data_IF_154454605834
#
_entry.id   IF_154454605834
#
_cell.length_a   1.000
_cell.length_b   1.000
_cell.length_c   1.000
_cell.angle_alpha   90.00
_cell.angle_beta   90.00
_cell.angle_gamma   90.00
#
_symmetry.space_group_name_H-M   'P 1'
#
loop_
_entity.id
_entity.type
_entity.pdbx_description
1 polymer ?
#
# COMPACT_ATOMS: atom_id res chain seq x y z
N UNK A 1 -1.08 13.42 42.83
CA UNK A 1 -2.44 12.64 41.65
C UNK A 1 -2.26 13.32 40.57
N UNK A 2 -2.00 12.28 39.69
CA UNK A 2 -1.75 12.57 38.15
C UNK A 2 -3.51 12.75 37.59
N UNK A 3 -3.67 13.54 36.95
CA UNK A 3 -4.83 14.35 36.55
C UNK A 3 -5.00 14.06 35.02
N UNK A 4 -5.25 12.93 34.98
CA UNK A 4 -6.12 12.64 33.36
C UNK A 4 -5.18 12.79 32.21
N UNK A 5 -4.96 11.43 31.69
CA UNK A 5 -5.12 11.07 29.87
C UNK A 5 -6.22 12.31 29.54
N UNK A 6 -6.19 12.86 28.78
CA UNK A 6 -6.99 13.69 27.74
C UNK A 6 -7.28 12.44 26.47
N UNK A 7 -8.04 11.65 26.05
CA UNK A 7 -7.80 11.26 24.61
C UNK A 7 -8.05 11.76 24.11
N UNK A 8 -7.28 12.24 23.18
CA UNK A 8 -7.31 13.14 22.46
C UNK A 8 -8.26 12.87 21.47
N UNK A 9 -9.56 13.51 21.12
CA UNK A 9 -10.69 12.88 20.10
C UNK A 9 -9.83 13.15 18.97
N UNK A 10 -10.16 11.75 18.33
CA UNK A 10 -9.04 11.69 16.96
C UNK A 10 -10.10 11.90 15.95
N UNK A 11 -10.26 13.67 15.74
CA UNK A 11 -11.17 14.27 14.71
C UNK A 11 -10.29 14.26 14.09
N UNK A 12 -10.16 13.20 12.92
CA UNK A 12 -8.99 13.19 11.91
C UNK A 12 -9.80 13.46 10.36
N UNK A 13 -10.04 14.30 9.95
CA UNK A 13 -10.87 14.96 9.16
C UNK A 13 -10.07 14.41 7.67
N UNK A 14 -10.52 13.99 6.72
CA UNK A 14 -9.59 13.40 5.83
C UNK A 14 -9.57 11.60 5.67
N UNK A 15 -9.07 10.69 4.60
CA UNK A 15 -8.48 9.47 4.70
C UNK A 15 -7.48 9.10 5.44
N UNK A 16 -7.49 7.97 6.08
CA UNK A 16 -6.08 8.18 7.14
C UNK A 16 -4.66 7.80 6.08
N UNK A 17 -3.40 7.69 6.19
CA UNK A 17 -2.75 7.17 5.17
C UNK A 17 -2.86 5.51 4.48
N UNK A 18 -3.19 4.69 5.74
CA UNK A 18 -3.39 3.54 4.99
C UNK A 18 -4.67 3.26 4.56
N UNK A 19 -5.82 4.41 4.45
CA UNK A 19 -6.70 4.35 3.23
C UNK A 19 -6.13 4.80 2.29
N UNK A 20 -6.09 6.06 1.93
CA UNK A 20 -5.53 6.80 0.86
C UNK A 20 -4.01 5.26 0.47
N UNK A 21 -3.52 5.06 0.81
CA UNK A 21 -2.38 4.07 0.28
C UNK A 21 -2.90 2.99 -0.56
N UNK A 22 -4.02 2.38 0.29
CA UNK A 22 -4.93 1.36 -0.13
C UNK A 22 -5.53 2.11 -1.57
N UNK A 23 -6.64 3.07 -1.22
CA UNK A 23 -7.23 3.23 -2.77
C UNK A 23 -6.54 3.82 -3.83
N UNK A 24 -5.07 4.19 -3.54
CA UNK A 24 -3.87 4.40 -4.60
C UNK A 24 -3.44 2.59 -5.20
N UNK A 25 -2.75 2.18 -4.23
CA UNK A 25 -2.72 0.88 -4.76
C UNK A 25 -3.77 -0.76 -5.48
N UNK A 26 -5.10 0.29 -5.30
CA UNK A 26 -6.14 -0.59 -5.98
C UNK A 26 -6.86 0.27 -7.15
N UNK A 27 -6.77 1.73 -7.42
CA UNK A 27 -7.55 2.29 -8.15
C UNK A 27 -6.50 1.48 -9.84
N UNK A 28 -7.31 1.29 -11.05
CA UNK A 28 -7.01 0.99 -12.18
C UNK A 28 -6.60 2.54 -12.74
N UNK A 29 -6.81 3.12 -12.46
CA UNK A 29 -6.64 4.07 -13.40
C UNK A 29 -5.75 5.30 -12.87
N UNK A 30 -4.73 4.81 -11.89
CA UNK A 30 -3.38 5.10 -11.43
C UNK A 30 -2.43 4.40 -12.17
N UNK A 31 -1.61 4.94 -12.55
CA UNK A 31 -0.36 4.04 -13.58
C UNK A 31 0.53 3.07 -12.34
N UNK A 32 0.65 2.08 -12.50
CA UNK A 32 1.10 1.21 -11.33
C UNK A 32 2.14 -0.30 -12.52
N UNK A 33 3.34 -0.20 -11.76
CA UNK A 33 3.58 -1.97 -11.85
C UNK A 33 2.63 -2.64 -12.08
N UNK A 34 2.95 -3.93 -13.28
CA UNK A 34 1.23 -4.85 -13.54
C UNK A 34 1.55 -5.63 -12.24
N UNK A 35 2.26 -5.36 -10.92
CA UNK A 35 2.24 -5.98 -10.00
C UNK A 35 2.54 -5.79 -8.97
N UNK A 36 1.05 -5.64 -8.13
CA UNK A 36 1.06 -5.26 -6.68
C UNK A 36 2.62 -5.30 -5.78
N UNK A 37 2.76 -4.69 -4.88
CA UNK A 37 3.68 -4.63 -3.89
C UNK A 37 2.74 -5.54 -2.51
N UNK A 38 1.80 -5.73 -2.75
CA UNK A 38 1.01 -6.41 -1.56
C UNK A 38 0.62 -8.10 -2.63
N UNK A 39 1.39 -7.95 -3.64
CA UNK A 39 0.88 -9.51 -3.87
C UNK A 39 1.22 -10.63 -2.96
N UNK A 40 1.02 -11.64 -3.06
CA UNK A 40 1.32 -13.01 -2.34
C UNK A 40 2.81 -12.82 -2.68
N UNK A 41 3.55 -13.30 -1.73
CA UNK A 41 4.85 -13.71 -1.98
C UNK A 41 4.96 -15.03 -2.31
N UNK A 42 4.78 -16.15 -1.87
CA UNK A 42 4.91 -17.33 -2.46
C UNK A 42 4.17 -17.11 -4.10
N UNK A 43 3.82 -16.38 -4.61
CA UNK A 43 3.56 -16.31 -6.01
C UNK A 43 4.53 -15.21 -6.90
N UNK A 44 5.33 -14.81 -6.01
CA UNK A 44 6.87 -14.08 -7.04
C UNK A 44 7.64 -14.67 -7.69
N UNK A 45 7.21 -14.61 -8.38
CA UNK A 45 7.80 -14.63 -9.96
C UNK A 45 9.31 -14.09 -9.85
N UNK A 46 10.81 -14.53 -9.66
CA UNK A 46 12.44 -14.08 -9.03
C UNK A 46 12.61 -13.36 -10.60
N UNK A 47 13.65 -12.15 -9.84
CA UNK A 47 14.43 -11.19 -10.69
C UNK A 47 14.60 -11.91 -12.03
N UNK A 48 14.96 -13.14 -11.88
CA UNK A 48 15.79 -13.92 -13.37
C UNK A 48 14.66 -13.76 -14.05
N UNK A 49 13.35 -14.15 -14.15
CA UNK A 49 12.01 -13.82 -14.99
C UNK A 49 11.59 -12.66 -15.58
N UNK A 50 11.77 -11.92 -14.67
CA UNK A 50 11.56 -10.42 -15.26
C UNK A 50 12.38 -9.81 -16.35
N UNK A 51 13.79 -9.91 -16.04
CA UNK A 51 14.72 -10.10 -17.03
C UNK A 51 14.49 -10.85 -18.53
N UNK A 52 13.72 -12.30 -18.14
CA UNK A 52 13.06 -12.90 -19.36
C UNK A 52 11.93 -12.30 -20.41
N UNK A 53 11.16 -11.52 -19.48
CA UNK A 53 9.96 -10.84 -20.71
C UNK A 53 10.55 -9.31 -20.80
N UNK A 54 11.32 -8.85 -20.44
CA UNK A 54 11.82 -7.47 -20.90
C UNK A 54 12.99 -7.45 -22.35
N UNK A 55 13.77 -9.17 -22.20
CA UNK A 55 14.23 -9.07 -23.95
C UNK A 55 13.57 -9.86 -24.71
N UNK A 56 13.09 -9.48 -24.91
CA UNK A 56 11.60 -10.22 -26.16
C UNK A 56 10.65 -9.38 -26.38
#
# INVERSE_FOLDING_TARGET
SYTGYVPQYTYRFGKTYGRTTHDVLTDPAVAMSPRSVLAPLHKLKTVSEFSSLLGR
#
